data_IF_732786441724
#
_entry.id   IF_732786441724
#
_cell.length_a   1.000
_cell.length_b   1.000
_cell.length_c   1.000
_cell.angle_alpha   90.00
_cell.angle_beta   90.00
_cell.angle_gamma   90.00
#
_symmetry.space_group_name_H-M   'P 1'
#
loop_
_entity.id
_entity.type
_entity.pdbx_description
1 polymer ?
#
# COMPACT_ATOMS: atom_id res chain seq x y z
N UNK A 1 22.21 5.47 -11.36
CA UNK A 1 21.90 5.01 -9.71
C UNK A 1 20.46 5.10 -10.02
N UNK A 2 19.30 4.65 -10.05
CA UNK A 2 17.72 4.72 -9.51
C UNK A 2 17.73 4.66 -8.64
N UNK A 3 17.67 5.59 -7.48
CA UNK A 3 17.18 5.37 -5.79
C UNK A 3 16.01 4.83 -6.21
N UNK A 4 15.65 3.64 -5.51
CA UNK A 4 13.87 3.64 -5.29
C UNK A 4 13.60 5.51 -4.40
N UNK A 5 11.99 5.91 -4.82
CA UNK A 5 11.96 6.88 -4.72
C UNK A 5 11.13 6.86 -2.79
N UNK A 6 11.20 5.76 -2.58
CA UNK A 6 10.71 5.00 -1.08
C UNK A 6 11.65 4.64 -0.65
N UNK A 7 11.62 5.18 0.87
CA UNK A 7 12.79 4.76 1.96
C UNK A 7 13.41 3.33 2.14
N UNK A 8 14.41 3.08 1.94
CA UNK A 8 14.76 1.54 2.31
C UNK A 8 14.51 0.30 3.18
N UNK A 9 13.76 0.87 4.43
CA UNK A 9 12.89 0.15 4.85
C UNK A 9 11.94 -0.08 4.45
N UNK A 10 10.96 0.49 3.79
CA UNK A 10 9.31 0.59 3.20
C UNK A 10 9.43 0.03 1.71
N UNK A 11 8.15 -0.63 1.75
CA UNK A 11 7.55 -1.64 0.58
C UNK A 11 6.82 -0.59 -0.40
N UNK A 12 6.37 0.31 0.26
CA UNK A 12 5.44 1.48 -0.50
C UNK A 12 5.41 2.36 0.01
N UNK A 13 5.14 3.70 -0.12
CA UNK A 13 4.26 4.65 0.08
C UNK A 13 3.12 5.53 -0.40
N UNK A 14 1.93 5.98 0.70
CA UNK A 14 0.92 6.87 0.12
C UNK A 14 1.40 8.79 0.55
N UNK A 15 1.46 9.35 -1.25
CA UNK A 15 1.76 10.52 -0.82
C UNK A 15 0.31 10.85 -0.96
N UNK A 16 -0.03 11.55 0.04
CA UNK A 16 -1.37 12.29 0.07
C UNK A 16 -1.47 13.22 -0.44
N UNK A 17 -0.75 14.29 -0.52
CA UNK A 17 -0.77 15.59 -0.74
C UNK A 17 -0.88 15.70 -2.27
N UNK A 18 -0.38 14.39 -3.28
CA UNK A 18 -0.05 14.51 -4.11
C UNK A 18 -1.58 13.67 -4.72
N UNK A 19 -1.77 12.67 -4.02
CA UNK A 19 -2.09 11.51 -4.01
C UNK A 19 -2.12 10.28 -5.21
N UNK A 20 -0.74 9.82 -4.60
CA UNK A 20 -0.11 9.01 -5.62
C UNK A 20 0.34 7.76 -4.65
N UNK A 21 0.27 6.81 -5.55
CA UNK A 21 1.19 5.57 -4.74
C UNK A 21 2.35 5.38 -5.07
N UNK A 22 3.40 5.26 -4.42
CA UNK A 22 4.55 4.64 -5.05
C UNK A 22 4.90 3.16 -4.13
N UNK A 23 5.92 2.47 -5.09
CA UNK A 23 6.22 0.75 -4.66
C UNK A 23 7.52 0.59 -5.18
N UNK A 24 8.31 0.12 -4.03
CA UNK A 24 9.63 0.13 -4.34
C UNK A 24 9.76 -0.91 -5.66
N UNK A 25 10.22 -0.64 -6.77
CA UNK A 25 10.58 -0.93 -8.32
C UNK A 25 11.17 -2.92 -8.16
N UNK A 26 12.21 -2.98 -6.84
CA UNK A 26 13.14 -3.60 -6.58
C UNK A 26 12.25 -5.08 -5.87
N UNK A 27 11.05 -4.93 -5.76
CA UNK A 27 9.89 -6.06 -4.78
C UNK A 27 9.44 -6.72 -6.17
N UNK A 28 9.35 -8.48 -5.61
CA UNK A 28 8.99 -9.21 -6.26
C UNK A 28 7.21 -8.60 -6.56
N UNK A 29 6.60 -9.42 -7.82
CA UNK A 29 5.04 -9.16 -7.91
C UNK A 29 4.24 -9.45 -6.88
N UNK A 30 4.20 -10.37 -6.40
CA UNK A 30 3.37 -11.02 -5.43
C UNK A 30 3.29 -10.09 -4.24
N UNK A 31 4.83 -9.37 -3.78
CA UNK A 31 4.94 -8.38 -2.69
C UNK A 31 4.50 -7.10 -2.96
N UNK A 32 4.77 -6.73 -4.27
CA UNK A 32 4.09 -5.43 -5.10
C UNK A 32 2.50 -5.55 -4.87
N UNK A 33 1.55 -6.43 -5.28
CA UNK A 33 0.25 -6.41 -4.79
C UNK A 33 0.13 -6.45 -3.37
N UNK A 34 0.04 -7.21 -2.59
CA UNK A 34 0.52 -6.75 -1.57
C UNK A 34 0.61 -5.35 -0.79
N UNK A 35 1.42 -4.71 -0.65
CA UNK A 35 2.29 -3.34 -0.82
C UNK A 35 1.20 -2.58 -1.20
N UNK A 36 0.64 -2.59 -2.52
CA UNK A 36 -0.25 -1.88 -3.04
C UNK A 36 -1.42 -1.82 -2.43
N UNK A 37 -2.03 -2.61 -1.85
CA UNK A 37 -3.36 -2.90 -1.13
C UNK A 37 -3.38 -2.12 0.24
N UNK A 38 -2.20 -1.91 0.86
CA UNK A 38 -1.78 -1.52 2.34
C UNK A 38 -1.88 0.15 1.97
N UNK A 39 -1.34 0.57 1.22
CA UNK A 39 -0.74 1.54 0.58
C UNK A 39 -2.66 2.36 -0.02
N UNK A 40 -3.13 1.72 -0.22
CA UNK A 40 -4.44 1.96 -0.71
C UNK A 40 -5.53 2.11 0.27
N UNK A 41 -4.76 1.51 1.63
CA UNK A 41 -5.85 1.64 2.81
C UNK A 41 -5.55 3.14 3.54
N UNK A 42 -4.10 3.37 3.47
CA UNK A 42 -3.65 4.58 3.75
C UNK A 42 -4.30 5.64 2.97
N UNK A 43 -4.67 5.55 1.50
CA UNK A 43 -5.21 6.42 0.55
C UNK A 43 -6.66 6.58 0.96
N UNK A 44 -7.28 5.54 1.39
CA UNK A 44 -8.80 5.35 1.48
C UNK A 44 -8.90 6.31 2.31
N UNK A 45 -8.23 6.03 4.00
CA UNK A 45 -8.03 6.65 5.37
C UNK A 45 -8.17 7.92 5.33
N UNK A 46 -6.84 8.76 4.43
CA UNK A 46 -6.56 10.23 4.20
C UNK A 46 -7.89 10.84 3.68
N UNK A 47 -8.38 10.16 2.35
CA UNK A 47 -9.38 10.92 1.68
C UNK A 47 -10.82 10.66 2.51
N UNK A 48 -10.64 10.38 3.44
CA UNK A 48 -11.89 10.04 4.74
C UNK A 48 -11.51 10.94 5.97
N UNK A 49 -10.60 11.59 5.37
CA UNK A 49 -10.13 12.71 7.10
C UNK A 49 -9.55 11.92 8.29
N UNK A 50 -9.45 10.57 7.73
CA UNK A 50 -8.65 9.70 8.73
C UNK A 50 -7.11 10.21 9.52
N UNK A 51 -6.41 10.61 9.41
CA UNK A 51 -5.41 11.48 8.68
C UNK A 51 -4.30 10.69 10.18
N UNK A 52 -5.00 10.23 11.28
CA UNK A 52 -3.95 9.43 11.92
C UNK A 52 -4.94 7.88 11.99
N UNK A 53 -4.56 6.90 11.89
CA UNK A 53 -4.82 5.63 11.69
C UNK A 53 -3.58 4.40 12.11
N UNK A 54 -4.28 3.21 13.23
CA UNK A 54 -3.09 1.99 13.00
C UNK A 54 -2.82 1.61 12.18
N UNK A 55 -1.65 1.28 11.78
CA UNK A 55 -0.79 0.24 11.20
C UNK A 55 -1.11 -1.04 11.21
N UNK A 56 -1.31 -1.52 12.17
CA UNK A 56 -2.48 -2.80 12.01
C UNK A 56 -3.63 -2.82 11.73
N UNK A 57 -4.54 -1.88 11.66
CA UNK A 57 -5.92 -2.03 10.59
C UNK A 57 -5.82 -1.72 9.27
N UNK A 58 -4.79 -1.14 8.77
CA UNK A 58 -4.10 -1.00 7.40
C UNK A 58 -3.23 -1.96 7.09
N UNK A 59 -2.71 -2.49 8.19
CA UNK A 59 -2.35 -4.19 7.69
C UNK A 59 -3.58 -5.29 7.48
N UNK A 60 -4.34 -5.10 8.05
CA UNK A 60 -5.86 -5.98 8.03
C UNK A 60 -6.26 -6.20 6.90
N UNK A 61 -6.94 -4.86 6.66
CA UNK A 61 -7.41 -4.43 5.89
C UNK A 61 -6.91 -4.43 4.26
N UNK A 62 -5.63 -4.11 4.23
CA UNK A 62 -4.98 -4.11 3.24
C UNK A 62 -4.38 -5.91 2.71
N UNK A 63 -4.37 -6.50 3.55
CA UNK A 63 -4.26 -8.26 3.32
C UNK A 63 -5.54 -8.74 3.15
N UNK A 64 -6.63 -8.50 3.90
CA UNK A 64 -7.64 -8.83 3.48
C UNK A 64 -8.19 -8.04 1.73
N UNK A 65 -7.86 -6.87 1.11
CA UNK A 65 -8.22 -6.69 0.16
C UNK A 65 -7.15 -7.49 -1.03
N UNK A 66 -6.10 -7.77 -0.67
CA UNK A 66 -5.23 -8.77 -1.37
C UNK A 66 -5.70 -10.59 -1.75
N UNK A 67 -6.23 -10.51 -0.52
CA UNK A 67 -6.78 -12.41 -0.52
C UNK A 67 -7.88 -12.37 -1.32
N UNK A 68 -9.02 -11.35 -1.22
CA UNK A 68 -10.11 -11.29 -1.87
C UNK A 68 -10.07 -11.07 -3.56
N UNK A 69 -8.80 -9.94 -3.97
CA UNK A 69 -8.52 -9.75 -5.32
C UNK A 69 -7.88 -11.28 -5.81
N UNK A 70 -7.10 -12.27 -4.96
CA UNK A 70 -6.41 -12.81 -6.08
C UNK A 70 -7.62 -14.06 -5.50
N UNK A 71 -8.32 -14.32 -4.75
CA UNK A 71 -9.32 -15.89 -4.61
C UNK A 71 -10.81 -15.25 -5.13
N UNK A 72 -11.62 -13.84 -5.79
CA UNK A 72 -12.86 -14.15 -6.13
C UNK A 72 -13.60 -14.67 -7.77
N UNK A 73 -12.35 -15.23 -8.12
CA UNK A 73 -12.89 -15.67 -9.26
C UNK A 73 -12.04 -17.34 -9.23
N UNK A 74 -11.54 -17.73 -8.04
CA UNK A 74 -10.84 -19.16 -7.89
C UNK A 74 -12.37 -20.12 -7.69
#
# INVERSE_FOLDING_TARGET
MQTDDVPPDQLGHCDRDRGTIRLRKSLPDDVKTQAFYHELVHAIYFTSGRDEHDEREVDAFGNLLHQFFITREA
#
